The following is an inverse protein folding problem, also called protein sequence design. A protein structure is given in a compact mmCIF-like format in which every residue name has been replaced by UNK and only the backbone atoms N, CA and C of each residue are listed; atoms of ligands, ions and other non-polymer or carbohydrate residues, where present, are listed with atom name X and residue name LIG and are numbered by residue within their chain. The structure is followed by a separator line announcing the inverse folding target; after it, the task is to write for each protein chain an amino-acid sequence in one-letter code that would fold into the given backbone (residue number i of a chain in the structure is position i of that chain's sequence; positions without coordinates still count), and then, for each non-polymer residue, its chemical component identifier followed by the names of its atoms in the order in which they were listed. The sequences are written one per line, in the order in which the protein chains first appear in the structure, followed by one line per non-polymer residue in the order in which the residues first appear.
data_IF_680567351625
#
_entry.id   IF_680567351625
#
_cell.length_a   1.000
_cell.length_b   1.000
_cell.length_c   1.000
_cell.angle_alpha   90.00
_cell.angle_beta   90.00
_cell.angle_gamma   90.00
#
_symmetry.space_group_name_H-M   'P 1'
#
loop_
_entity.id
_entity.type
_entity.pdbx_description
1 polymer ?
#
# COMPACT_ATOMS: atom_id res chain seq x y z
N UNK A 1 34.74 -16.05 26.34
CA UNK A 1 33.57 -16.26 25.66
C UNK A 1 32.96 -15.27 25.99
N UNK A 2 32.90 -14.33 24.68
CA UNK A 2 32.32 -12.80 24.34
C UNK A 2 31.33 -13.66 23.31
N UNK A 3 30.47 -13.62 23.52
CA UNK A 3 28.97 -13.85 22.81
C UNK A 3 28.61 -11.76 22.07
N UNK A 4 28.89 -12.08 20.38
CA UNK A 4 28.92 -11.04 20.02
C UNK A 4 27.07 -11.16 19.36
N UNK A 5 26.60 -9.86 20.17
CA UNK A 5 25.39 -9.44 18.97
C UNK A 5 25.49 -8.75 18.17
N UNK A 6 24.35 -9.63 17.23
CA UNK A 6 23.96 -9.23 16.07
C UNK A 6 23.29 -8.00 16.07
N UNK A 7 23.58 -7.20 15.17
CA UNK A 7 22.92 -5.61 15.20
C UNK A 7 21.61 -6.03 14.97
N UNK A 8 20.79 -5.35 15.58
CA UNK A 8 18.96 -5.22 15.35
C UNK A 8 18.74 -5.04 14.21
N UNK A 9 17.33 -4.68 13.71
CA UNK A 9 17.01 -4.09 12.60
C UNK A 9 16.43 -2.63 13.11
N UNK A 10 17.15 -1.91 12.70
CA UNK A 10 17.07 -0.10 13.40
C UNK A 10 15.56 -0.20 12.99
N UNK A 11 14.48 0.11 13.50
CA UNK A 11 12.98 0.37 13.34
C UNK A 11 13.47 1.94 12.89
N UNK A 12 12.76 2.12 11.45
CA UNK A 12 13.05 3.52 10.78
C UNK A 12 11.96 4.02 11.16
N UNK A 13 11.78 4.99 11.90
CA UNK A 13 10.84 5.71 12.39
C UNK A 13 9.90 6.53 10.94
N UNK A 14 8.95 6.35 10.98
CA UNK A 14 7.96 6.56 9.97
C UNK A 14 7.75 7.96 9.89
N UNK A 15 7.30 8.64 10.73
CA UNK A 15 7.12 10.08 10.68
C UNK A 15 8.87 11.07 9.95
N UNK A 16 10.07 10.59 10.43
CA UNK A 16 10.96 11.30 10.09
C UNK A 16 11.35 11.05 8.88
N UNK A 17 10.67 9.89 8.20
CA UNK A 17 10.56 9.02 6.55
C UNK A 17 10.00 10.36 6.17
N UNK A 18 8.27 10.47 5.84
CA UNK A 18 7.56 11.14 5.91
C UNK A 18 7.90 12.42 5.78
N UNK A 19 8.98 13.26 7.03
CA UNK A 19 9.00 14.53 7.14
C UNK A 19 10.17 14.87 5.39
N UNK A 20 10.98 13.68 5.87
CA UNK A 20 12.31 13.88 4.62
C UNK A 20 11.68 13.70 3.27
N UNK A 21 10.60 13.48 2.76
CA UNK A 21 9.67 13.15 2.03
C UNK A 21 9.14 14.44 1.19
N UNK A 22 8.74 15.22 2.19
CA UNK A 22 7.96 16.16 1.77
C UNK A 22 8.97 17.44 1.97
N UNK A 23 10.09 17.46 2.55
CA UNK A 23 11.31 18.67 2.65
C UNK A 23 12.15 18.39 1.45
N UNK A 24 11.99 17.41 0.67
CA UNK A 24 12.85 17.16 -0.95
C UNK A 24 12.82 18.64 -1.55
N UNK A 25 13.71 19.30 -1.27
CA UNK A 25 13.65 20.70 -2.66
C UNK A 25 13.97 19.93 -3.81
N UNK A 26 12.86 20.67 -5.16
CA UNK A 26 12.44 20.65 -5.76
C UNK A 26 13.84 20.57 -6.79
N UNK A 27 14.90 19.64 -6.81
CA UNK A 27 15.87 19.60 -7.03
C UNK A 27 15.52 18.65 -8.96
N UNK A 28 14.48 19.29 -9.74
CA UNK A 28 14.57 19.38 -11.32
C UNK A 28 15.69 18.94 -11.94
N UNK A 29 15.99 17.75 -12.83
CA UNK A 29 16.33 17.23 -14.00
C UNK A 29 17.59 17.09 -13.97
N UNK A 30 17.70 15.64 -14.33
CA UNK A 30 19.14 15.02 -14.55
C UNK A 30 20.09 14.36 -13.56
N UNK A 31 19.76 12.96 -13.14
CA UNK A 31 20.72 12.10 -13.13
C UNK A 31 19.80 10.51 -13.55
N UNK A 32 20.63 9.85 -14.46
CA UNK A 32 19.91 8.64 -14.92
C UNK A 32 21.05 7.79 -14.19
N UNK A 33 20.48 6.98 -13.03
CA UNK A 33 21.81 5.86 -12.41
C UNK A 33 21.55 4.81 -13.01
N UNK A 34 21.88 4.40 -14.40
CA UNK A 34 22.00 2.93 -14.54
C UNK A 34 23.02 2.13 -13.39
N UNK A 35 22.01 1.54 -12.59
CA UNK A 35 23.22 0.53 -11.99
C UNK A 35 23.07 -0.93 -12.80
N UNK A 36 24.31 -0.68 -13.32
CA UNK A 36 25.16 -1.62 -13.64
C UNK A 36 25.18 -2.79 -12.74
N UNK A 37 24.85 -4.26 -12.71
CA UNK A 37 24.82 -5.20 -12.19
C UNK A 37 26.65 -5.82 -12.62
N UNK A 38 27.31 -5.61 -11.22
CA UNK A 38 28.94 -5.89 -11.43
C UNK A 38 28.78 -7.19 -10.63
N UNK A 39 28.74 -8.39 -12.30
CA UNK A 39 29.15 -9.84 -10.97
C UNK A 39 30.08 -9.54 -10.40
N UNK A 40 30.41 -10.26 -8.66
CA UNK A 40 31.54 -10.37 -8.40
C UNK A 40 31.49 -11.94 -8.16
N UNK A 41 32.40 -12.70 -8.64
CA UNK A 41 33.00 -13.92 -8.60
C UNK A 41 33.65 -13.90 -7.23
N UNK A 42 32.72 -14.78 -6.77
CA UNK A 42 33.88 -15.75 -5.24
C UNK A 42 33.79 -16.84 -5.65
N UNK A 43 35.09 -17.44 -5.36
CA UNK A 43 35.65 -18.63 -5.74
C UNK A 43 36.27 -19.29 -4.34
N UNK A 44 35.82 -20.61 -4.49
CA UNK A 44 36.29 -22.03 -3.86
C UNK A 44 36.13 -21.89 -2.20
N UNK A 45 35.30 -22.95 -2.02
CA UNK A 45 35.70 -23.74 -0.82
C UNK A 45 34.60 -24.96 -1.07
N UNK A 46 35.55 -25.89 -1.12
CA UNK A 46 34.33 -27.44 -1.20
C UNK A 46 33.41 -27.42 -0.13
N UNK A 47 32.69 -27.46 -0.20
CA UNK A 47 30.92 -27.90 0.79
C UNK A 47 31.07 -28.65 1.01
N UNK A 48 31.66 -29.97 1.38
CA UNK A 48 31.20 -31.45 1.71
C UNK A 48 29.85 -31.91 2.05
N UNK A 49 29.55 -33.24 1.35
CA UNK A 49 27.86 -33.53 1.11
C UNK A 49 27.32 -33.20 2.33
N UNK A 50 26.20 -32.51 2.23
CA UNK A 50 25.31 -32.23 3.02
C UNK A 50 25.00 -33.39 4.43
N UNK A 51 25.00 -33.29 5.54
CA UNK A 51 24.90 -33.99 6.60
C UNK A 51 23.38 -34.52 6.19
N UNK A 52 23.00 -35.69 6.73
CA UNK A 52 21.54 -36.27 6.08
C UNK A 52 20.68 -35.14 7.19
N UNK A 53 19.22 -35.18 7.00
CA UNK A 53 18.24 -34.43 7.51
C UNK A 53 18.32 -34.98 8.30
N UNK A 54 18.26 -34.20 9.48
CA UNK A 54 17.66 -34.42 11.28
C UNK A 54 16.29 -35.16 11.52
N UNK A 55 16.52 -35.75 12.30
CA UNK A 55 15.12 -36.82 12.26
C UNK A 55 13.79 -35.32 12.68
N UNK A 56 12.58 -35.41 12.03
CA UNK A 56 11.73 -34.57 12.35
C UNK A 56 11.78 -34.46 13.56
N UNK A 57 11.59 -32.78 14.21
CA UNK A 57 11.57 -32.71 15.67
C UNK A 57 9.62 -33.18 15.66
N UNK A 58 9.53 -33.42 16.74
CA UNK A 58 7.77 -33.62 17.58
C UNK A 58 7.05 -32.60 16.69
N UNK A 59 5.57 -32.63 16.71
CA UNK A 59 4.71 -32.24 16.38
C UNK A 59 4.73 -30.60 17.16
N UNK A 60 4.66 -29.21 17.30
CA UNK A 60 5.26 -28.37 17.72
C UNK A 60 3.85 -28.40 18.69
N UNK A 61 3.28 -28.23 19.85
CA UNK A 61 1.87 -28.13 20.16
C UNK A 61 1.40 -26.97 20.08
N UNK A 62 0.01 -27.11 19.79
CA UNK A 62 -1.06 -26.10 19.09
C UNK A 62 -1.09 -24.77 19.49
N UNK A 63 -0.57 -24.01 18.45
CA UNK A 63 -0.54 -22.63 18.98
C UNK A 63 -1.60 -22.37 19.74
N UNK A 64 -1.35 -21.68 20.80
CA UNK A 64 -2.56 -20.85 21.72
C UNK A 64 -3.79 -20.10 20.74
N UNK A 65 -4.80 -20.48 20.83
CA UNK A 65 -6.16 -19.95 19.81
C UNK A 65 -6.21 -18.45 20.98
N UNK A 66 -5.52 -17.45 20.55
CA UNK A 66 -5.55 -16.33 21.29
C UNK A 66 -6.45 -15.60 20.56
N UNK A 67 -7.54 -14.96 20.47
CA UNK A 67 -8.46 -14.24 20.57
C UNK A 67 -8.18 -13.10 20.76
N UNK A 68 -9.14 -12.04 19.56
CA UNK A 68 -8.69 -10.58 19.84
C UNK A 68 -9.23 -10.02 21.05
N UNK A 69 -10.20 -10.65 21.77
CA UNK A 69 -10.92 -10.28 22.62
C UNK A 69 -9.97 -10.43 24.31
N UNK A 70 -9.31 -11.83 24.12
CA UNK A 70 -8.45 -12.11 25.32
C UNK A 70 -7.12 -11.84 25.19
N UNK A 71 -6.81 -11.21 24.15
CA UNK A 71 -5.61 -10.33 23.95
C UNK A 71 -5.52 -8.99 24.46
N UNK A 72 -6.92 -8.40 24.05
CA UNK A 72 -7.49 -7.21 24.61
C UNK A 72 -7.79 -6.85 26.24
N UNK A 73 -7.93 -8.46 27.08
CA UNK A 73 -7.99 -8.55 27.85
C UNK A 73 -7.45 -8.60 28.43
N UNK A 74 -6.15 -9.35 28.12
CA UNK A 74 -4.53 -8.98 28.72
C UNK A 74 -4.02 -7.73 28.65
N UNK A 75 -4.15 -7.12 27.95
CA UNK A 75 -3.56 -5.65 27.72
C UNK A 75 -4.23 -4.87 28.81
N UNK A 76 -5.98 -4.67 29.08
CA UNK A 76 -6.63 -3.77 30.07
C UNK A 76 -5.84 -4.11 31.43
N UNK A 77 -5.45 -5.40 31.78
CA UNK A 77 -4.96 -5.49 32.98
C UNK A 77 -3.44 -5.81 33.00
N UNK A 78 -2.55 -5.61 32.21
CA UNK A 78 -1.32 -5.01 32.21
C UNK A 78 -1.39 -3.40 32.16
N UNK A 79 -2.41 -2.74 31.58
CA UNK A 79 -2.61 -1.47 32.04
C UNK A 79 -2.72 -1.03 33.25
N UNK A 80 -3.56 -1.59 34.12
CA UNK A 80 -3.97 -1.49 35.00
C UNK A 80 -3.36 -1.77 36.22
N UNK A 81 -2.36 -2.71 36.09
CA UNK A 81 -1.23 -3.01 37.05
C UNK A 81 -0.45 -1.72 36.81
N UNK A 82 0.12 -1.64 35.67
CA UNK A 82 1.47 -0.23 35.75
C UNK A 82 0.86 0.92 36.05
N UNK A 83 -0.75 1.42 36.17
CA UNK A 83 -1.41 2.81 36.73
C UNK A 83 -1.33 2.29 38.74
N UNK A 84 -1.68 0.98 38.67
CA UNK A 84 -1.66 1.04 40.02
C UNK A 84 -0.11 0.93 40.98
N UNK A 85 1.22 0.59 40.11
CA UNK A 85 2.21 0.67 40.39
C UNK A 85 2.75 1.62 40.50
N UNK A 86 2.31 2.76 39.21
CA UNK A 86 2.85 3.89 39.53
C UNK A 86 2.11 4.89 40.63
N UNK A 87 0.95 4.47 40.94
CA UNK A 87 0.15 4.92 42.21
C UNK A 87 0.21 4.89 43.37
N UNK A 88 0.97 3.70 43.46
CA UNK A 88 1.48 3.03 44.93
C UNK A 88 3.32 3.73 45.29
N UNK A 89 3.55 4.27 44.09
CA UNK A 89 4.69 5.18 44.18
C UNK A 89 4.74 6.77 44.07
N UNK A 90 3.32 6.83 43.70
CA UNK A 90 3.19 8.53 44.11
C UNK A 90 3.17 8.78 45.58
N UNK A 91 3.88 9.98 46.22
CA UNK A 91 3.96 10.50 47.05
C UNK A 91 2.61 11.46 47.51
N UNK A 92 1.58 11.01 48.66
CA UNK A 92 0.44 11.97 48.80
C UNK A 92 0.59 13.58 48.48
N UNK A 93 0.80 14.11 46.94
CA UNK A 93 0.71 15.54 46.62
C UNK A 93 -0.28 15.56 45.35
N UNK A 94 -1.56 16.05 45.99
CA UNK A 94 -1.79 16.69 44.62
C UNK A 94 -3.28 15.54 43.72
N UNK A 95 -4.71 15.91 44.07
CA UNK A 95 -5.76 15.31 43.08
C UNK A 95 -5.39 15.86 41.70
N UNK A 96 -3.99 15.25 40.92
CA UNK A 96 -4.23 15.07 39.69
C UNK A 96 -5.15 14.28 38.64
N UNK A 97 -5.55 14.86 37.96
CA UNK A 97 -6.65 14.74 37.20
C UNK A 97 -5.93 13.11 36.18
N UNK A 98 -7.14 11.95 37.07
CA UNK A 98 -6.93 10.69 35.65
C UNK A 98 -6.27 11.69 34.28
N UNK A 99 -5.48 10.86 33.41
CA UNK A 99 -5.26 10.98 31.82
C UNK A 99 -6.65 10.70 30.95
N UNK A 100 -7.05 11.62 30.59
CA UNK A 100 -7.91 11.44 29.54
C UNK A 100 -7.97 10.23 28.61
N UNK A 101 -7.02 9.27 28.79
CA UNK A 101 -6.68 8.30 27.60
C UNK A 101 -7.44 7.01 28.47
N UNK A 102 -8.02 7.07 29.01
CA UNK A 102 -8.72 5.78 29.58
C UNK A 102 -9.88 6.16 29.66
N UNK A 103 -10.37 7.74 28.84
CA UNK A 103 -12.15 7.85 28.52
C UNK A 103 -12.25 7.74 26.80
N UNK A 104 -11.13 7.56 26.22
CA UNK A 104 -10.96 7.58 24.79
C UNK A 104 -10.62 6.20 24.59
N UNK A 105 -10.66 5.13 25.04
CA UNK A 105 -10.73 3.89 24.75
C UNK A 105 -11.78 3.49 24.47
N UNK A 106 -13.26 4.01 25.07
CA UNK A 106 -14.44 3.52 24.31
C UNK A 106 -14.93 3.81 23.81
N UNK A 107 -14.41 4.91 22.51
CA UNK A 107 -14.26 5.18 21.44
C UNK A 107 -13.44 5.44 20.68
N UNK A 108 -12.48 4.18 20.33
CA UNK A 108 -11.40 3.81 19.16
C UNK A 108 -12.76 4.09 17.52
N UNK A 109 -12.65 5.22 17.04
CA UNK A 109 -13.62 4.78 15.92
C UNK A 109 -13.20 3.61 15.44
N UNK A 110 -14.27 2.68 15.36
CA UNK A 110 -13.63 1.37 14.79
C UNK A 110 -13.14 1.69 13.46
N UNK A 111 -11.93 1.42 12.75
CA UNK A 111 -11.37 2.06 11.68
C UNK A 111 -12.38 2.90 10.49
N UNK A 112 -12.38 4.20 10.59
CA UNK A 112 -13.03 5.16 9.75
C UNK A 112 -12.81 4.23 8.51
N UNK A 113 -14.36 3.91 8.03
CA UNK A 113 -14.54 2.95 6.83
C UNK A 113 -14.22 3.62 5.69
N UNK A 114 -13.29 3.33 4.46
CA UNK A 114 -12.92 3.74 3.05
C UNK A 114 -14.55 3.70 2.90
N UNK A 115 -15.38 5.37 2.55
CA UNK A 115 -16.91 5.18 2.26
C UNK A 115 -16.97 4.82 0.29
N UNK A 116 -15.89 5.45 -0.30
CA UNK A 116 -15.62 5.37 -1.74
C UNK A 116 -14.23 4.23 -1.86
N UNK A 117 -14.66 3.36 -2.76
CA UNK A 117 -13.26 2.62 -2.84
C UNK A 117 -13.69 1.39 -4.09
N UNK A 118 -13.28 1.91 -5.39
CA UNK A 118 -13.40 0.87 -6.54
C UNK A 118 -11.99 0.19 -7.44
N UNK A 119 -12.12 -0.78 -7.98
CA UNK A 119 -11.41 -1.18 -8.93
C UNK A 119 -12.53 -1.81 -10.09
N UNK A 120 -11.66 -0.99 -11.09
CA UNK A 120 -12.69 -1.20 -12.30
C UNK A 120 -11.74 -1.34 -13.64
N UNK A 121 -12.42 -2.36 -14.49
CA UNK A 121 -11.77 -2.51 -15.54
C UNK A 121 -12.49 -2.43 -17.16
N UNK A 122 -11.87 -2.11 -18.40
CA UNK A 122 -12.77 -2.29 -19.46
C UNK A 122 -13.44 -3.90 -19.91
N UNK A 123 -14.96 -3.35 -20.41
CA UNK A 123 -15.09 -5.18 -20.28
C UNK A 123 -14.26 -5.60 -21.74
N UNK A 124 -13.82 -4.86 -22.48
CA UNK A 124 -13.34 -5.59 -23.79
C UNK A 124 -11.98 -4.38 -24.36
N UNK A 125 -11.22 -4.77 -25.52
CA UNK A 125 -10.34 -3.86 -26.20
C UNK A 125 -11.23 -2.79 -26.67
N UNK A 126 -10.69 -2.02 -27.08
CA UNK A 126 -11.40 -0.51 -27.42
C UNK A 126 -9.96 -0.19 -28.73
N UNK A 127 -11.20 -0.33 -29.77
CA UNK A 127 -10.34 0.00 -30.87
C UNK A 127 -9.95 1.43 -31.26
N UNK A 128 -9.16 2.49 -31.04
CA UNK A 128 -8.77 4.00 -31.39
C UNK A 128 -7.81 3.99 -33.02
N UNK A 129 -9.17 4.88 -33.54
CA UNK A 129 -8.55 5.35 -34.88
C UNK A 129 -7.53 6.49 -35.00
N UNK A 130 -6.69 6.62 -35.88
CA UNK A 130 -5.41 7.55 -35.90
C UNK A 130 -6.17 8.76 -36.12
N UNK A 131 -5.51 9.97 -35.37
CA UNK A 131 -6.45 11.66 -35.07
C UNK A 131 -7.71 11.92 -34.18
N UNK A 132 -8.29 10.61 -33.87
CA UNK A 132 -9.40 10.67 -32.97
C UNK A 132 -9.03 10.54 -31.36
N UNK A 133 -10.52 11.17 -30.56
CA UNK A 133 -10.07 11.25 -28.94
C UNK A 133 -11.24 9.91 -28.83
N UNK A 134 -10.96 9.38 -28.57
CA UNK A 134 -11.94 8.08 -27.53
C UNK A 134 -11.98 8.07 -25.90
N UNK A 135 -13.39 8.89 -25.62
CA UNK A 135 -13.69 8.24 -24.14
C UNK A 135 -14.25 7.34 -24.13
N UNK A 136 -12.81 6.37 -22.91
CA UNK A 136 -13.13 5.52 -22.87
C UNK A 136 -14.25 4.97 -21.99
N UNK A 137 -15.53 3.84 -22.25
CA UNK A 137 -16.88 3.37 -21.82
C UNK A 137 -16.62 2.13 -21.58
N UNK A 138 -17.90 1.40 -20.89
CA UNK A 138 -17.86 0.29 -20.92
C UNK A 138 -16.87 -0.86 -19.99
N UNK A 139 -17.01 -0.03 -18.38
CA UNK A 139 -16.35 -0.48 -17.46
C UNK A 139 -17.29 -1.88 -16.97
N UNK A 140 -16.82 -2.45 -15.95
CA UNK A 140 -16.78 -3.29 -15.64
C UNK A 140 -16.04 -4.02 -13.70
N UNK A 141 -16.79 -4.53 -12.97
CA UNK A 141 -15.90 -4.85 -11.85
C UNK A 141 -14.90 -6.19 -12.15
N UNK A 142 -13.59 -6.04 -11.91
CA UNK A 142 -13.00 -7.29 -12.59
C UNK A 142 -13.82 -8.52 -11.42
N UNK A 143 -13.86 -9.54 -11.82
CA UNK A 143 -14.18 -11.02 -11.27
C UNK A 143 -13.28 -11.71 -10.25
N UNK A 144 -12.38 -10.79 -10.09
CA UNK A 144 -11.68 -11.59 -9.10
C UNK A 144 -11.34 -11.39 -7.77
N UNK A 145 -10.26 -12.40 -6.96
CA UNK A 145 -10.37 -11.92 -5.53
C UNK A 145 -9.62 -10.80 -5.91
N UNK A 146 -9.97 -9.75 -4.52
CA UNK A 146 -9.55 -8.28 -4.48
C UNK A 146 -10.02 -7.68 -5.56
N UNK A 147 -10.99 -7.60 -6.33
CA UNK A 147 -11.50 -6.71 -6.88
C UNK A 147 -12.79 -5.92 -5.97
N UNK A 148 -12.79 -4.74 -5.74
CA UNK A 148 -14.18 -3.96 -5.09
C UNK A 148 -14.76 -3.04 -5.70
N UNK A 149 -15.94 -2.64 -5.47
CA UNK A 149 -16.90 -1.76 -5.50
C UNK A 149 -17.90 -1.25 -4.68
N UNK A 150 -17.21 0.12 -3.67
CA UNK A 150 -17.77 0.42 -2.47
C UNK A 150 -18.49 1.94 -2.95
N UNK A 151 -19.72 2.01 -2.34
CA UNK A 151 -19.92 3.70 -2.85
C UNK A 151 -20.80 3.30 -3.92
N UNK A 152 -21.13 4.65 -4.39
CA UNK A 152 -21.82 5.33 -5.33
C UNK A 152 -21.39 5.71 -6.06
N UNK A 153 -19.98 6.88 -6.39
CA UNK A 153 -19.63 7.79 -7.03
C UNK A 153 -19.12 7.39 -7.97
N UNK A 154 -19.05 5.99 -8.53
CA UNK A 154 -18.29 5.20 -9.65
C UNK A 154 -19.46 4.94 -10.32
N UNK A 155 -19.87 5.23 -11.89
CA UNK A 155 -20.54 4.92 -13.19
C UNK A 155 -20.13 4.15 -13.76
N UNK A 156 -20.20 2.46 -13.79
CA UNK A 156 -19.33 1.93 -14.66
C UNK A 156 -19.67 1.83 -16.08
N UNK A 157 -20.54 2.35 -16.57
CA UNK A 157 -21.31 2.57 -17.66
C UNK A 157 -20.24 3.65 -18.63
N UNK A 158 -19.37 4.70 -17.80
CA UNK A 158 -19.50 5.86 -18.33
C UNK A 158 -17.74 5.99 -17.86
N UNK A 159 -17.00 5.17 -16.86
CA UNK A 159 -16.25 5.13 -16.33
C UNK A 159 -15.89 6.54 -15.05
N UNK A 160 -17.05 7.64 -15.29
CA UNK A 160 -16.68 8.44 -14.25
C UNK A 160 -17.08 8.12 -13.05
N UNK A 161 -16.20 8.90 -12.29
CA UNK A 161 -16.19 9.24 -10.71
C UNK A 161 -16.37 10.62 -10.27
N UNK A 162 -17.80 10.36 -9.13
CA UNK A 162 -18.15 11.83 -8.73
C UNK A 162 -17.77 11.88 -7.39
N UNK A 163 -17.12 12.40 -6.99
CA UNK A 163 -16.87 12.58 -5.28
C UNK A 163 -18.06 13.18 -4.91
N UNK A 164 -18.50 11.81 -3.47
CA UNK A 164 -19.68 12.45 -3.08
C UNK A 164 -19.55 13.13 -1.74
N UNK A 165 -18.28 13.51 -1.43
CA UNK A 165 -17.73 14.11 -0.16
C UNK A 165 -16.43 15.15 -0.45
N UNK A 166 -16.27 16.45 0.23
CA UNK A 166 -15.05 16.68 -0.13
C UNK A 166 -13.63 15.96 0.29
N UNK A 167 -12.57 15.68 -0.27
CA UNK A 167 -11.71 15.14 0.64
C UNK A 167 -10.36 14.85 -0.46
N UNK A 168 -9.26 13.79 -0.11
CA UNK A 168 -8.20 13.63 -0.56
C UNK A 168 -8.77 12.29 -1.20
N UNK A 169 -8.61 11.82 -2.56
CA UNK A 169 -8.81 11.08 -3.34
C UNK A 169 -7.65 10.41 -4.23
N UNK A 170 -7.00 8.99 -4.16
CA UNK A 170 -6.27 8.76 -4.54
C UNK A 170 -6.56 7.09 -5.70
N UNK A 171 -6.13 7.69 -7.07
CA UNK A 171 -6.52 7.23 -8.40
C UNK A 171 -4.88 6.43 -8.70
N UNK A 172 -5.29 5.27 -9.36
CA UNK A 172 -4.39 4.70 -10.39
C UNK A 172 -5.01 3.98 -11.22
N UNK A 173 -4.21 3.80 -12.36
CA UNK A 173 -4.85 3.17 -13.48
C UNK A 173 -3.31 2.69 -14.55
N UNK A 174 -3.72 1.16 -14.89
CA UNK A 174 -3.06 0.66 -15.83
C UNK A 174 -3.95 0.23 -17.09
N UNK A 175 -2.92 1.30 -18.31
CA UNK A 175 -3.21 1.01 -19.60
C UNK A 175 -2.73 0.21 -20.68
N UNK A 176 -2.97 -0.69 -21.05
CA UNK A 176 -1.96 -1.53 -21.99
C UNK A 176 -2.91 -0.89 -23.36
N UNK A 177 -1.43 -0.17 -24.27
CA UNK A 177 -1.52 -0.17 -25.58
C UNK A 177 -1.50 -1.05 -26.57
N UNK A 178 -2.02 -1.73 -27.78
CA UNK A 178 -1.30 -2.36 -28.78
C UNK A 178 -1.66 -1.64 -29.62
N UNK A 179 -0.42 -1.80 -31.03
CA UNK A 179 -0.92 -0.86 -32.11
C UNK A 179 -1.26 -2.35 -33.21
N UNK A 180 -2.72 -2.39 -33.60
CA UNK A 180 -2.79 -3.58 -34.82
C UNK A 180 -2.51 -3.12 -36.23
N UNK A 181 -1.60 -3.76 -36.14
CA UNK A 181 -1.38 -3.94 -37.99
C UNK A 181 -2.30 -4.39 -38.68
N UNK A 182 -3.30 -4.03 -39.04
CA UNK A 182 -4.23 -4.74 -39.87
C UNK A 182 -3.86 -5.12 -41.70
N UNK A 183 -3.29 -5.71 -41.60
CA UNK A 183 -2.62 -6.06 -42.96
C UNK A 183 -2.23 -5.09 -44.22
N UNK A 184 -1.98 -4.44 -43.71
CA UNK A 184 -2.00 -3.22 -45.01
C UNK A 184 -0.45 -2.40 -44.66
N UNK A 185 0.92 -1.94 -44.72
CA UNK A 185 1.93 -1.08 -45.17
C UNK A 185 2.13 0.21 -43.87
N UNK A 186 1.19 0.33 -43.48
CA UNK A 186 0.90 1.72 -42.19
C UNK A 186 1.98 1.55 -41.42
N UNK A 187 3.41 1.53 -41.37
CA UNK A 187 4.37 1.73 -40.59
C UNK A 187 4.18 2.63 -39.66
N UNK A 188 4.14 2.65 -38.19
CA UNK A 188 4.13 4.00 -37.34
C UNK A 188 5.29 5.04 -37.71
N UNK A 189 4.97 6.12 -37.86
CA UNK A 189 5.92 7.54 -37.85
C UNK A 189 6.57 7.64 -36.55
N UNK A 190 7.76 7.88 -37.07
CA UNK A 190 8.21 8.72 -35.57
C UNK A 190 7.84 9.45 -34.58
N UNK A 191 6.66 10.10 -35.33
CA UNK A 191 6.22 11.43 -34.79
C UNK A 191 4.82 11.26 -34.30
N UNK A 192 4.30 9.79 -34.85
CA UNK A 192 2.76 9.35 -34.37
C UNK A 192 3.29 8.97 -32.96
N UNK A 193 1.74 9.64 -32.12
CA UNK A 193 1.91 9.51 -30.54
C UNK A 193 0.80 9.21 -30.12
N UNK A 194 0.76 8.35 -28.91
CA UNK A 194 -0.78 8.09 -28.47
C UNK A 194 -0.98 8.70 -27.44
N UNK A 195 -1.72 9.68 -26.49
CA UNK A 195 -1.80 10.19 -25.33
C UNK A 195 -2.84 9.90 -24.87
N UNK A 196 -2.77 9.57 -23.54
CA UNK A 196 -3.88 8.68 -22.49
C UNK A 196 -4.08 9.73 -21.43
N UNK A 197 -4.95 9.99 -20.81
CA UNK A 197 -5.24 11.19 -19.71
C UNK A 197 -6.76 10.45 -18.97
N UNK A 198 -6.31 11.08 -17.71
CA UNK A 198 -7.43 11.03 -16.75
C UNK A 198 -8.19 12.30 -16.43
N UNK A 199 -8.78 12.82 -16.81
CA UNK A 199 -9.95 13.97 -16.73
C UNK A 199 -10.47 14.18 -15.56
N UNK A 200 -10.33 15.10 -14.93
CA UNK A 200 -11.08 15.81 -13.78
C UNK A 200 -12.01 17.09 -14.37
N UNK A 201 -12.89 16.82 -14.25
CA UNK A 201 -14.41 17.77 -14.54
C UNK A 201 -14.23 17.62 -16.15
N UNK A 202 -13.98 16.77 -17.22
CA UNK A 202 -13.79 16.52 -18.24
C UNK A 202 -13.19 17.34 -18.87
N UNK A 203 -12.56 17.79 -18.79
CA UNK A 203 -11.36 18.86 -18.96
C UNK A 203 -10.09 18.59 -20.52
N UNK A 204 -10.10 17.31 -20.58
CA UNK A 204 -9.77 16.84 -21.47
C UNK A 204 -9.47 17.29 -23.18
N UNK A 205 -10.24 17.86 -23.41
CA UNK A 205 -10.92 19.06 -24.88
C UNK A 205 -9.32 19.89 -24.98
N UNK A 206 -9.40 20.57 -23.95
CA UNK A 206 -7.54 21.86 -24.57
C UNK A 206 -7.10 21.57 -24.62
N UNK A 207 -5.80 20.66 -25.06
CA UNK A 207 -4.74 20.30 -25.11
C UNK A 207 -4.63 19.22 -26.52
#
# INVERSE_FOLDING_TARGET
PQLLESPEPRITDPRRTWISFVHRPDDGSTSKRRCKGKDKKLVGGLVGPPGPPGPQGPPGAPGAEVTREVLLQEFKEILKEAIERRASLAVPAQPSQLPPLLLSLEEIPTHRRVQEAFHCQLKGQVVVDKKTLVELQNFQSPPGKGAFLRGTGLDLAMGRFTAPVGGIYQFSANVHVEHSERKGRVQLRARDSVRVLICIESLCHRH
#
